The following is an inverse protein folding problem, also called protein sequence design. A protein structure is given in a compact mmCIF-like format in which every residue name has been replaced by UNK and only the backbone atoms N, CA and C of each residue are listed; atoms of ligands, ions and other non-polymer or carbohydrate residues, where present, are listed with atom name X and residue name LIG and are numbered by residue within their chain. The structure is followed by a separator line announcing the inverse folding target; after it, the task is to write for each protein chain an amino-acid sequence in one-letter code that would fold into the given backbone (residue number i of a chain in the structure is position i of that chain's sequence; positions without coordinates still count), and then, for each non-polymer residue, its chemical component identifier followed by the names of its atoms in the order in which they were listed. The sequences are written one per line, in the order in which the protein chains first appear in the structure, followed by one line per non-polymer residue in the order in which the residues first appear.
data_IF_143915262296
#
_entry.id   IF_143915262296
#
_cell.length_a   1.000
_cell.length_b   1.000
_cell.length_c   1.000
_cell.angle_alpha   90.00
_cell.angle_beta   90.00
_cell.angle_gamma   90.00
#
_symmetry.space_group_name_H-M   'P 1'
#
loop_
_entity.id
_entity.type
_entity.pdbx_description
1 polymer ?
#
# COMPACT_ATOMS: atom_id res chain seq x y z
N UNK A 1 14.00 34.14 10.39
CA UNK A 1 13.45 33.42 10.41
C UNK A 1 14.24 31.95 10.30
N UNK A 2 14.58 31.02 11.31
CA UNK A 2 15.22 29.60 10.68
C UNK A 2 14.00 28.75 10.68
N UNK A 3 13.85 28.16 9.29
CA UNK A 3 12.89 27.33 8.89
C UNK A 3 13.91 26.58 9.29
N UNK A 4 13.78 25.45 10.32
CA UNK A 4 14.16 23.91 10.97
C UNK A 4 13.40 23.09 9.89
N UNK A 5 13.82 22.60 9.09
CA UNK A 5 13.33 21.70 8.00
C UNK A 5 13.20 20.60 8.48
N UNK A 6 12.00 20.27 8.79
CA UNK A 6 11.37 18.49 9.16
C UNK A 6 11.94 17.94 8.67
N UNK A 7 12.80 17.27 9.47
CA UNK A 7 13.45 15.84 9.45
C UNK A 7 12.81 14.76 9.77
N UNK A 8 12.38 14.00 8.85
CA UNK A 8 12.08 12.70 8.66
C UNK A 8 13.02 11.98 8.55
N UNK A 9 12.70 11.25 9.74
CA UNK A 9 14.05 10.10 10.25
C UNK A 9 13.18 8.57 9.26
N UNK A 10 13.71 8.27 8.81
CA UNK A 10 13.68 6.37 8.15
C UNK A 10 14.11 5.81 8.95
N UNK A 11 13.48 4.84 10.03
CA UNK A 11 13.84 4.02 11.02
C UNK A 11 14.28 2.92 10.53
N UNK A 12 13.20 1.78 9.68
CA UNK A 12 13.31 0.70 8.77
C UNK A 12 13.29 1.10 7.35
N UNK A 13 13.68 0.19 6.44
CA UNK A 13 12.60 -0.04 5.09
C UNK A 13 12.77 -1.63 4.73
N UNK A 14 11.64 -1.81 4.54
CA UNK A 14 11.67 -3.31 4.38
C UNK A 14 11.16 -3.69 2.96
N UNK A 15 12.21 -4.61 2.35
CA UNK A 15 11.62 -4.71 1.11
C UNK A 15 11.60 -6.33 0.94
N UNK A 16 10.22 -6.32 0.10
CA UNK A 16 10.44 -8.12 -0.25
C UNK A 16 11.78 -8.86 -0.71
N UNK A 17 12.57 -9.57 -0.48
CA UNK A 17 13.55 -10.24 -0.51
C UNK A 17 13.71 -10.77 -2.29
N UNK A 18 12.14 -11.23 -2.27
CA UNK A 18 11.96 -11.35 -4.09
C UNK A 18 11.75 -10.12 -5.32
N UNK A 19 12.29 -8.95 -4.51
CA UNK A 19 12.17 -7.66 -5.20
C UNK A 19 13.46 -7.70 -6.67
N UNK A 20 12.83 -7.15 -7.52
CA UNK A 20 13.53 -7.01 -8.57
C UNK A 20 13.77 -5.60 -8.75
N UNK A 21 13.51 -4.77 -8.49
CA UNK A 21 13.85 -3.46 -8.64
C UNK A 21 15.17 -3.15 -8.34
N UNK A 22 16.08 -2.54 -9.54
CA UNK A 22 17.43 -1.44 -9.43
C UNK A 22 17.78 -0.37 -8.10
N UNK A 23 18.73 -1.12 -8.36
CA UNK A 23 18.98 -0.07 -6.72
C UNK A 23 18.97 1.40 -6.91
N UNK A 24 18.72 2.13 -7.90
CA UNK A 24 18.64 3.57 -8.24
C UNK A 24 16.85 3.59 -8.25
N UNK A 25 16.03 2.88 -8.64
CA UNK A 25 14.48 2.95 -8.46
C UNK A 25 14.20 3.00 -6.76
N UNK A 26 14.77 1.64 -6.52
CA UNK A 26 14.77 1.57 -4.89
C UNK A 26 14.81 2.95 -3.74
N UNK A 27 16.18 3.69 -4.46
CA UNK A 27 16.66 4.84 -3.86
C UNK A 27 15.71 5.76 -4.01
N UNK A 28 15.11 6.16 -5.12
CA UNK A 28 13.88 7.37 -5.76
C UNK A 28 12.60 6.42 -5.20
N UNK A 29 12.89 5.56 -4.87
CA UNK A 29 11.32 5.31 -4.00
C UNK A 29 11.30 5.51 -2.46
N UNK A 30 12.49 5.42 -2.38
CA UNK A 30 12.42 5.90 -0.77
C UNK A 30 12.43 7.25 -0.45
N UNK A 31 12.81 8.03 -1.11
CA UNK A 31 12.95 9.50 -1.19
C UNK A 31 11.53 9.95 -1.30
N UNK A 32 10.97 9.48 -2.49
CA UNK A 32 9.50 9.85 -2.64
C UNK A 32 8.42 8.94 -1.16
N UNK A 33 8.80 8.69 -0.41
CA UNK A 33 7.81 8.48 0.94
C UNK A 33 8.51 8.99 2.09
N UNK A 34 9.76 9.63 1.94
CA UNK A 34 10.45 11.00 2.78
C UNK A 34 9.20 12.23 2.48
N UNK A 35 9.08 12.48 1.02
CA UNK A 35 8.16 13.67 0.63
C UNK A 35 7.13 13.62 0.90
N UNK A 36 6.61 12.19 0.42
CA UNK A 36 5.16 11.98 0.84
C UNK A 36 4.25 12.47 2.80
N UNK A 37 5.97 11.61 3.05
CA UNK A 37 5.62 12.16 4.92
C UNK A 37 5.77 13.70 5.17
N UNK A 38 6.60 14.31 4.12
CA UNK A 38 6.31 15.61 4.57
C UNK A 38 4.95 16.39 4.42
N UNK A 39 4.16 15.52 3.00
CA UNK A 39 3.05 16.26 2.64
C UNK A 39 1.88 15.94 3.89
N UNK A 40 2.28 14.66 4.27
CA UNK A 40 1.18 14.55 5.43
C UNK A 40 1.53 15.31 6.94
N UNK A 41 2.85 15.85 6.98
CA UNK A 41 3.16 16.55 7.77
C UNK A 41 2.52 17.86 7.96
N UNK A 42 2.65 18.48 6.50
CA UNK A 42 1.69 19.88 6.14
C UNK A 42 0.09 19.56 6.13
N UNK A 43 -0.55 18.96 5.90
CA UNK A 43 -1.79 18.50 6.10
C UNK A 43 -2.33 18.60 7.23
N UNK A 44 -1.47 17.54 8.08
CA UNK A 44 -1.53 17.44 9.53
C UNK A 44 -2.19 18.72 10.42
N UNK A 45 -1.34 19.83 10.25
CA UNK A 45 -1.87 21.50 10.56
C UNK A 45 -3.20 21.64 10.06
N UNK A 46 -4.10 20.86 9.24
CA UNK A 46 -5.52 21.69 9.21
C UNK A 46 -6.47 20.21 9.24
N UNK A 47 -5.86 19.25 9.27
CA UNK A 47 -6.45 18.10 9.28
C UNK A 47 -5.88 16.90 10.07
N UNK A 48 -6.72 16.19 10.70
CA UNK A 48 -6.69 15.00 11.47
C UNK A 48 -6.56 13.98 10.80
N UNK A 49 -5.30 13.17 10.65
CA UNK A 49 -4.88 11.76 10.27
C UNK A 49 -5.46 10.96 10.95
N UNK A 50 -6.01 9.74 10.95
CA UNK A 50 -5.68 8.41 11.46
C UNK A 50 -4.21 8.02 12.41
N UNK A 51 -4.53 7.63 13.80
CA UNK A 51 -2.85 7.17 14.15
C UNK A 51 -3.25 5.58 14.20
N UNK A 52 -1.91 5.07 14.23
CA UNK A 52 -2.30 3.64 14.16
C UNK A 52 -2.61 2.64 15.34
N UNK A 53 -3.39 1.94 15.02
CA UNK A 53 -4.69 1.33 15.27
C UNK A 53 -4.76 -0.10 15.34
N UNK A 54 -3.86 -0.66 16.03
CA UNK A 54 -3.37 -1.93 16.34
C UNK A 54 -3.52 -2.15 18.04
N UNK A 55 -4.49 -3.67 17.94
CA UNK A 55 -4.94 -4.19 19.38
C UNK A 55 -3.55 -4.31 20.52
N UNK A 56 -3.49 -3.69 21.84
CA UNK A 56 -2.72 -3.92 22.46
C UNK A 56 -2.64 -5.34 22.98
N UNK A 57 -3.29 -6.41 23.13
CA UNK A 57 -3.13 -7.66 23.73
C UNK A 57 -2.22 -8.77 22.58
N UNK A 58 -1.20 -7.74 21.62
CA UNK A 58 -0.72 -8.56 20.47
C UNK A 58 0.71 -9.31 21.26
N UNK A 59 1.11 -10.21 21.20
CA UNK A 59 2.03 -10.80 22.05
C UNK A 59 3.15 -11.44 20.85
N UNK A 60 4.54 -11.58 21.41
CA UNK A 60 5.34 -12.07 20.60
C UNK A 60 5.52 -13.69 20.63
N UNK A 61 5.06 -14.27 21.27
CA UNK A 61 4.61 -15.72 21.59
C UNK A 61 3.27 -16.25 21.08
N UNK A 62 2.52 -15.25 20.21
CA UNK A 62 1.27 -15.72 19.61
C UNK A 62 1.63 -16.43 18.51
N UNK A 63 0.62 -17.56 17.60
CA UNK A 63 1.04 -17.21 16.19
C UNK A 63 0.49 -16.83 15.01
N UNK A 64 0.62 -16.97 13.90
CA UNK A 64 -0.36 -16.19 13.06
C UNK A 64 -1.61 -15.68 13.06
N UNK A 65 -1.99 -17.23 13.32
CA UNK A 65 -3.55 -17.02 13.37
C UNK A 65 -4.10 -16.51 14.36
N UNK A 66 -3.79 -16.64 15.41
CA UNK A 66 -4.07 -15.75 16.73
C UNK A 66 -3.66 -14.02 16.66
N UNK A 67 -2.45 -13.99 15.86
CA UNK A 67 -2.17 -12.39 16.16
C UNK A 67 -3.04 -11.74 14.89
N UNK A 68 -3.59 -12.48 13.72
CA UNK A 68 -4.64 -12.12 12.52
C UNK A 68 -5.95 -12.09 12.95
N UNK A 69 -6.50 -13.01 14.04
CA UNK A 69 -7.26 -12.94 14.66
C UNK A 69 -7.65 -11.79 15.38
N UNK A 70 -6.97 -11.56 16.48
CA UNK A 70 -6.92 -10.07 17.02
C UNK A 70 -6.73 -9.09 16.44
N UNK A 71 -5.91 -9.17 15.28
CA UNK A 71 -6.29 -7.47 14.46
C UNK A 71 -7.53 -7.75 13.72
N UNK A 72 -8.12 -8.79 13.41
CA UNK A 72 -9.51 -8.54 12.69
C UNK A 72 -10.55 -8.00 13.68
N UNK A 73 -10.84 -9.12 14.79
CA UNK A 73 -11.63 -8.25 15.84
C UNK A 73 -11.59 -7.13 16.07
N UNK A 74 -10.52 -7.00 16.53
CA UNK A 74 -10.04 -5.47 17.06
C UNK A 74 -10.37 -3.76 15.37
N UNK A 75 -10.66 -4.68 14.25
CA UNK A 75 -10.54 -3.94 13.20
C UNK A 75 -12.22 -4.14 13.03
N UNK A 76 -13.02 -4.63 13.74
CA UNK A 76 -13.96 -5.27 13.05
C UNK A 76 -14.59 -6.18 11.65
N UNK A 77 -13.73 -6.43 11.23
CA UNK A 77 -13.63 -7.37 10.23
C UNK A 77 -14.38 -9.14 10.51
N UNK A 78 -15.13 -9.28 11.55
CA UNK A 78 -15.64 -10.40 11.92
C UNK A 78 -17.20 -10.41 11.59
N UNK A 79 -16.71 -10.80 9.82
CA UNK A 79 -18.08 -11.33 8.78
C UNK A 79 -17.72 -13.14 8.50
N UNK A 80 -18.27 -14.16 9.01
CA UNK A 80 -18.22 -15.17 8.22
C UNK A 80 -19.34 -15.44 6.54
N UNK A 81 -19.91 -14.39 5.92
CA UNK A 81 -20.74 -14.17 5.49
C UNK A 81 -19.59 -13.23 4.27
N UNK A 82 -19.13 -13.03 4.63
CA UNK A 82 -18.17 -11.87 3.42
C UNK A 82 -16.55 -11.52 4.32
N UNK A 83 -15.81 -12.54 4.57
CA UNK A 83 -14.74 -13.10 4.89
C UNK A 83 -13.30 -12.66 4.78
N UNK A 84 -13.62 -11.43 4.08
CA UNK A 84 -12.49 -10.58 3.42
C UNK A 84 -12.76 -8.97 2.77
N UNK A 85 -12.11 -7.73 3.52
CA UNK A 85 -12.76 -6.47 2.48
C UNK A 85 -12.52 -6.81 1.17
N UNK A 86 -13.28 -6.24 0.21
CA UNK A 86 -12.80 -5.76 -0.84
C UNK A 86 -11.54 -4.79 -1.13
N UNK A 87 -11.74 -3.87 -0.42
CA UNK A 87 -10.39 -2.95 0.02
C UNK A 87 -9.98 -2.90 1.11
N UNK A 88 -8.63 -3.92 1.61
CA UNK A 88 -7.81 -3.90 2.49
C UNK A 88 -7.09 -2.42 2.55
N UNK A 89 -6.49 -2.04 1.62
CA UNK A 89 -6.19 -0.49 1.52
C UNK A 89 -6.92 0.67 2.54
N UNK A 90 -8.28 0.90 2.31
CA UNK A 90 -9.45 2.15 3.29
C UNK A 90 -9.02 1.36 4.32
N UNK A 91 -9.21 0.45 4.27
CA UNK A 91 -9.46 -0.08 6.13
C UNK A 91 -7.92 0.42 7.02
N UNK A 92 -6.96 -0.37 6.08
CA UNK A 92 -5.30 0.17 7.20
C UNK A 92 -4.96 1.15 7.00
N UNK A 93 -5.85 2.46 6.16
CA UNK A 93 -5.62 3.95 6.03
C UNK A 93 -6.20 4.17 7.21
N UNK A 94 -7.25 3.77 7.14
CA UNK A 94 -8.17 4.65 8.70
C UNK A 94 -8.32 4.11 9.63
N UNK A 95 -7.11 3.32 9.93
CA UNK A 95 -6.16 2.56 10.98
C UNK A 95 -4.61 3.31 11.28
N UNK A 96 -4.75 4.56 10.04
CA UNK A 96 -3.58 5.08 10.65
C UNK A 96 -1.96 4.99 9.57
N UNK A 97 -1.95 3.18 8.61
CA UNK A 97 -1.31 3.00 7.92
C UNK A 97 -1.21 3.50 6.56
N UNK A 98 -0.08 4.37 6.26
CA UNK A 98 -0.17 5.70 4.88
C UNK A 98 0.11 4.25 3.87
N UNK A 99 -0.82 4.60 2.65
CA UNK A 99 -0.54 3.81 1.22
C UNK A 99 -0.19 5.06 0.74
N UNK A 100 0.85 4.38 -0.34
CA UNK A 100 1.10 5.64 -1.49
C UNK A 100 0.84 4.72 -2.86
N UNK A 101 0.38 5.04 -3.87
CA UNK A 101 0.15 4.40 -5.07
C UNK A 101 1.31 5.01 -5.89
N UNK A 102 2.45 4.32 -6.24
CA UNK A 102 3.43 4.93 -7.01
C UNK A 102 3.22 4.77 -8.44
N UNK A 103 3.16 5.18 -9.62
CA UNK A 103 3.39 4.54 -10.99
C UNK A 103 5.28 4.28 -11.13
N UNK A 104 5.00 2.52 -11.33
CA UNK A 104 5.84 1.99 -10.81
C UNK A 104 6.73 1.64 -12.52
N UNK A 105 7.75 1.79 -13.08
CA UNK A 105 8.14 1.75 -14.56
C UNK A 105 8.11 -0.37 -14.82
N UNK A 106 7.79 -0.76 -14.10
CA UNK A 106 7.86 -2.25 -14.27
C UNK A 106 6.51 -3.01 -13.25
N UNK A 107 5.93 -3.70 -14.53
CA UNK A 107 4.97 -4.59 -14.17
C UNK A 107 5.08 -5.53 -12.75
N UNK A 108 4.51 -5.87 -11.80
CA UNK A 108 4.53 -6.53 -10.49
C UNK A 108 5.85 -6.34 -9.62
N UNK A 109 6.23 -5.10 -9.36
CA UNK A 109 7.05 -4.52 -8.22
C UNK A 109 6.00 -5.27 -7.42
N UNK A 110 6.94 -5.37 -6.08
CA UNK A 110 6.83 -5.52 -4.64
C UNK A 110 6.38 -4.61 -3.96
N UNK A 111 5.50 -4.41 -2.99
CA UNK A 111 5.56 -3.56 -2.01
C UNK A 111 6.43 -3.32 -1.08
N UNK A 112 6.48 -2.42 -0.71
CA UNK A 112 7.71 -2.31 0.64
C UNK A 112 7.35 -1.41 1.53
N UNK A 113 7.71 -1.16 2.51
CA UNK A 113 7.67 0.17 3.86
C UNK A 113 8.48 0.45 4.23
N UNK A 114 8.36 1.71 4.71
CA UNK A 114 8.81 2.12 5.69
C UNK A 114 8.53 2.40 7.03
N UNK A 115 9.10 2.86 8.30
CA UNK A 115 9.00 2.69 9.50
C UNK A 115 9.36 4.33 9.60
N UNK A 116 9.11 5.34 9.88
CA UNK A 116 9.25 6.81 9.58
C UNK A 116 9.09 7.20 10.86
N UNK A 117 9.63 8.52 11.70
CA UNK A 117 9.58 8.94 12.30
C UNK A 117 9.68 10.62 12.29
N UNK A 118 8.38 10.94 13.15
CA UNK A 118 8.94 12.63 13.07
C UNK A 118 8.45 12.95 14.66
N UNK A 119 9.80 13.32 15.51
CA UNK A 119 9.52 14.48 16.75
C UNK A 119 8.51 13.22 17.37
N UNK A 120 9.35 12.20 17.49
CA UNK A 120 8.86 10.57 18.44
C UNK A 120 7.34 9.85 17.75
N UNK A 121 6.77 10.85 16.75
CA UNK A 121 5.50 10.33 16.27
C UNK A 121 5.92 9.45 15.49
N UNK A 122 5.48 7.87 15.44
CA UNK A 122 6.19 7.41 14.40
C UNK A 122 4.83 6.42 13.01
N UNK A 123 5.13 6.53 11.80
CA UNK A 123 4.46 6.13 11.08
C UNK A 123 4.78 5.21 10.26
N UNK A 124 4.16 4.19 9.76
CA UNK A 124 4.56 3.14 8.64
C UNK A 124 3.88 3.57 7.18
N UNK A 125 4.59 3.79 6.24
CA UNK A 125 4.44 4.08 5.18
C UNK A 125 4.30 2.94 4.34
N UNK A 126 3.18 2.52 3.72
CA UNK A 126 3.36 1.17 2.34
C UNK A 126 3.86 2.26 1.02
N UNK A 127 4.44 1.92 -0.04
CA UNK A 127 4.21 1.80 -1.45
C UNK A 127 4.00 0.47 -2.22
N UNK A 128 2.75 0.93 -2.98
CA UNK A 128 2.43 -0.45 -3.90
C UNK A 128 2.95 0.69 -5.16
N UNK A 129 2.84 -0.58 -6.16
CA UNK A 129 2.76 -0.17 -7.71
C UNK A 129 1.28 0.00 -8.17
N UNK A 130 1.15 1.06 -8.49
CA UNK A 130 0.21 1.66 -8.97
C UNK A 130 -0.73 0.84 -10.12
N UNK A 131 -0.20 -0.64 -11.16
CA UNK A 131 -0.69 -1.31 -11.21
C UNK A 131 -0.90 -2.25 -11.23
N UNK A 132 -1.34 -2.36 -9.45
CA UNK A 132 -1.77 -3.38 -9.02
C UNK A 132 -3.17 -2.91 -8.39
N UNK A 133 -3.82 -2.83 -9.20
CA UNK A 133 -5.34 -2.14 -9.40
C UNK A 133 -6.24 -3.22 -9.22
N UNK A 134 -6.16 -4.35 -8.45
CA UNK A 134 -7.20 -5.82 -8.69
C UNK A 134 -7.22 -5.67 -7.18
N UNK A 135 -8.34 -5.73 -6.40
CA UNK A 135 -8.28 -6.50 -5.17
C UNK A 135 -7.61 -7.62 -4.46
N UNK A 136 -7.74 -8.81 -5.21
CA UNK A 136 -7.06 -10.33 -4.92
C UNK A 136 -5.62 -9.70 -4.84
N UNK A 137 -4.85 -9.32 -5.49
CA UNK A 137 -3.28 -9.39 -5.57
C UNK A 137 -3.55 -8.13 -4.59
N UNK A 138 -3.96 -6.76 -4.63
CA UNK A 138 -4.07 -5.54 -4.02
C UNK A 138 -3.65 -5.89 -1.92
N UNK A 139 -4.64 -6.83 -2.25
CA UNK A 139 -5.24 -7.07 -0.54
C UNK A 139 -4.00 -8.19 0.03
N UNK A 140 -3.77 -9.16 -1.09
CA UNK A 140 -2.48 -9.81 -0.53
C UNK A 140 -1.32 -9.33 -0.24
N UNK A 141 -0.80 -8.31 -1.02
CA UNK A 141 0.51 -7.74 -0.83
C UNK A 141 0.37 -6.89 0.68
N UNK A 142 -1.10 -6.20 0.65
CA UNK A 142 -1.21 -5.32 1.92
C UNK A 142 -0.99 -6.07 3.10
N UNK A 143 -1.57 -7.92 3.21
CA UNK A 143 -1.77 -8.17 4.21
C UNK A 143 0.19 -8.91 4.53
N UNK A 144 0.22 -8.82 3.76
CA UNK A 144 1.64 -9.06 3.59
C UNK A 144 2.81 -8.44 4.92
N UNK A 145 2.72 -6.65 4.08
CA UNK A 145 2.84 -5.67 5.04
C UNK A 145 2.19 -5.27 6.31
N UNK A 146 1.07 -5.37 6.35
CA UNK A 146 0.66 -5.55 8.00
C UNK A 146 1.65 -6.38 8.41
N UNK A 147 1.85 -7.31 8.07
CA UNK A 147 2.16 -9.15 8.31
C UNK A 147 3.97 -8.32 9.37
N UNK A 148 4.37 -7.59 7.91
CA UNK A 148 5.72 -6.86 8.46
C UNK A 148 5.79 -5.97 9.36
N UNK A 149 4.54 -4.80 9.92
CA UNK A 149 4.26 -4.03 10.90
C UNK A 149 4.28 -4.88 11.78
N UNK A 150 3.46 -5.83 12.20
CA UNK A 150 3.25 -6.49 13.39
C UNK A 150 4.58 -7.04 13.79
N UNK A 151 5.38 -7.72 13.10
CA UNK A 151 6.37 -8.24 13.21
C UNK A 151 7.62 -7.07 13.83
N UNK A 152 7.43 -5.92 13.44
CA UNK A 152 8.05 -4.65 13.51
C UNK A 152 7.95 -4.55 14.65
N UNK A 153 6.46 -3.76 15.31
CA UNK A 153 6.05 -3.89 16.63
C UNK A 153 6.17 -4.63 17.49
N UNK A 154 5.99 -5.85 17.27
CA UNK A 154 6.73 -7.57 18.25
C UNK A 154 8.18 -7.17 18.37
N UNK A 155 9.05 -6.92 17.72
CA UNK A 155 10.02 -6.98 17.53
C UNK A 155 10.71 -8.39 17.52
N UNK A 156 9.47 -9.29 16.48
CA UNK A 156 10.30 -10.34 15.97
C UNK A 156 10.78 -10.49 14.43
N UNK A 157 12.33 -11.09 14.63
CA UNK A 157 13.04 -11.10 13.22
C UNK A 157 12.01 -11.35 12.18
N UNK A 158 12.50 -10.59 11.07
CA UNK A 158 11.42 -11.30 10.28
C UNK A 158 12.15 -12.76 9.68
N UNK A 159 13.32 -13.01 9.32
CA UNK A 159 13.51 -14.55 9.63
C UNK A 159 12.65 -15.67 10.28
N UNK A 160 12.01 -14.95 11.43
CA UNK A 160 10.89 -15.99 12.07
C UNK A 160 9.61 -15.77 12.53
N UNK A 161 9.32 -14.51 11.42
CA UNK A 161 8.15 -13.94 11.09
C UNK A 161 7.79 -14.51 9.77
N UNK A 162 6.84 -15.37 9.57
CA UNK A 162 6.35 -15.76 7.79
C UNK A 162 5.01 -14.78 7.52
N UNK A 163 5.18 -13.76 6.96
CA UNK A 163 4.69 -12.92 6.64
C UNK A 163 3.33 -13.22 5.32
N UNK A 164 3.50 -14.39 4.72
CA UNK A 164 3.04 -15.03 3.85
C UNK A 164 2.24 -16.15 4.43
N UNK A 165 2.34 -16.37 5.90
CA UNK A 165 1.64 -17.24 6.86
C UNK A 165 0.56 -16.08 7.65
N UNK A 166 0.77 -15.34 8.13
CA UNK A 166 -0.10 -14.47 8.42
C UNK A 166 -0.78 -13.58 7.39
N UNK A 167 -0.83 -13.37 6.24
CA UNK A 167 -1.59 -12.94 5.55
C UNK A 167 -2.05 -13.75 4.73
N UNK A 168 -2.34 -15.29 4.56
CA UNK A 168 -3.37 -16.29 4.69
C UNK A 168 -3.98 -16.19 5.69
N UNK A 169 -3.67 -16.68 6.50
CA UNK A 169 -4.81 -16.80 8.36
C UNK A 169 -5.61 -15.02 8.28
N UNK A 170 -4.96 -14.36 7.82
CA UNK A 170 -5.56 -12.76 7.87
C UNK A 170 -6.49 -12.60 7.03
N UNK A 171 -6.32 -13.12 5.61
CA UNK A 171 -7.61 -13.06 4.37
C UNK A 171 -8.32 -14.10 4.07
N UNK A 172 -8.20 -14.86 4.76
CA UNK A 172 -8.65 -16.60 5.43
C UNK A 172 -8.91 -17.59 6.36
N UNK A 173 -9.38 -16.41 7.14
CA UNK A 173 -9.69 -17.41 8.58
C UNK A 173 -9.83 -18.87 8.49
N UNK A 174 -9.46 -19.46 9.38
CA UNK A 174 -9.46 -20.86 9.13
C UNK A 174 -10.82 -21.82 9.00
N UNK A 175 -11.59 -21.13 9.62
CA UNK A 175 -13.05 -21.79 10.52
C UNK A 175 -13.76 -21.34 9.45
N UNK A 176 -13.84 -20.11 8.48
CA UNK A 176 -14.60 -19.63 7.85
C UNK A 176 -14.27 -20.31 6.43
N UNK A 177 -12.81 -20.18 6.07
CA UNK A 177 -12.05 -21.19 5.06
C UNK A 177 -12.97 -22.46 4.96
N UNK A 178 -12.75 -23.13 5.84
CA UNK A 178 -12.48 -24.71 5.76
C UNK A 178 -14.32 -25.03 5.41
N UNK A 179 -15.45 -24.23 6.35
CA UNK A 179 -16.66 -24.06 5.83
C UNK A 179 -17.15 -23.85 4.21
N UNK A 180 -16.05 -23.01 3.29
CA UNK A 180 -16.42 -22.81 2.68
C UNK A 180 -15.80 -23.64 1.16
N UNK A 181 -14.96 -24.48 1.60
CA UNK A 181 -13.78 -25.44 0.71
C UNK A 181 -15.04 -26.91 1.17
N UNK A 182 -15.46 -27.46 0.27
CA UNK A 182 -16.15 -28.83 1.01
C UNK A 182 -15.12 -29.79 0.15
N UNK A 183 -14.62 -29.85 -1.10
CA UNK A 183 -14.46 -30.44 -2.05
C UNK A 183 -13.42 -29.99 -3.39
N UNK A 184 -12.13 -28.93 -3.22
CA UNK A 184 -11.53 -28.58 -4.17
C UNK A 184 -10.89 -29.58 -5.09
N UNK A 185 -10.56 -30.40 -5.96
CA UNK A 185 -10.12 -31.13 -6.67
C UNK A 185 -9.53 -30.28 -7.98
N UNK A 186 -9.86 -28.99 -8.45
CA UNK A 186 -9.63 -28.54 -9.76
C UNK A 186 -9.33 -27.05 -9.87
N UNK A 187 -8.49 -26.42 -10.36
CA UNK A 187 -8.77 -24.93 -10.32
C UNK A 187 -9.82 -24.39 -10.21
N UNK A 188 -10.51 -24.90 -10.99
CA UNK A 188 -11.92 -24.47 -11.69
C UNK A 188 -12.19 -24.20 -10.38
N UNK A 189 -12.58 -24.92 -9.08
CA UNK A 189 -13.06 -24.94 -8.08
C UNK A 189 -12.71 -23.43 -6.83
N UNK A 190 -11.35 -23.55 -7.04
CA UNK A 190 -10.43 -22.30 -6.93
C UNK A 190 -10.92 -21.22 -7.17
N UNK A 191 -11.20 -21.27 -8.77
CA UNK A 191 -11.65 -19.91 -9.01
C UNK A 191 -12.86 -19.54 -8.61
N UNK A 192 -13.78 -20.79 -8.22
CA UNK A 192 -15.00 -20.72 -7.78
C UNK A 192 -15.13 -19.72 -6.27
N UNK A 193 -14.00 -20.31 -5.34
CA UNK A 193 -13.40 -19.78 -4.36
C UNK A 193 -13.19 -18.15 -4.34
N UNK A 194 -12.43 -17.97 -5.15
CA UNK A 194 -12.17 -16.64 -5.87
C UNK A 194 -12.99 -15.93 -5.59
N UNK A 195 -14.26 -16.11 -6.18
CA UNK A 195 -15.25 -14.80 -6.87
C UNK A 195 -16.27 -14.83 -5.08
N UNK A 196 -15.89 -15.33 -4.06
CA UNK A 196 -16.18 -15.30 -2.87
C UNK A 196 -15.30 -14.80 -1.34
N UNK A 197 -13.82 -14.96 -2.31
CA UNK A 197 -13.49 -14.52 -1.22
C UNK A 197 -11.82 -13.17 -1.67
N UNK A 198 -12.45 -12.80 -2.96
CA UNK A 198 -11.28 -11.42 -3.49
C UNK A 198 -9.95 -12.00 -3.31
N UNK A 199 -9.31 -13.26 -2.98
CA UNK A 199 -8.25 -13.09 -2.99
C UNK A 199 -7.30 -14.17 -4.40
N UNK A 200 -6.29 -14.39 -4.30
CA UNK A 200 -5.44 -14.43 -5.66
C UNK A 200 -5.49 -16.42 -5.88
N UNK A 201 -5.96 -16.96 -6.53
CA UNK A 201 -6.35 -18.54 -6.39
C UNK A 201 -5.26 -19.16 -6.13
N UNK A 202 -4.09 -18.51 -6.18
CA UNK A 202 -2.17 -19.47 -5.65
C UNK A 202 -2.94 -19.30 -3.98
N UNK A 203 -3.31 -18.20 -3.27
CA UNK A 203 -3.68 -17.86 -2.25
C UNK A 203 -4.24 -19.45 -1.44
N UNK A 204 -5.77 -19.37 -2.39
CA UNK A 204 -6.75 -20.57 -2.19
C UNK A 204 -5.91 -21.38 -2.01
N UNK A 205 -5.41 -22.34 -3.16
CA UNK A 205 -4.71 -23.17 -2.86
C UNK A 205 -3.37 -23.26 -1.84
N UNK A 206 -2.38 -22.30 -1.88
CA UNK A 206 -1.77 -22.56 -0.64
C UNK A 206 -2.59 -22.76 0.76
N UNK A 207 -3.60 -21.73 0.94
CA UNK A 207 -4.09 -21.77 2.09
C UNK A 207 -5.14 -23.47 2.00
N UNK A 208 -5.43 -24.32 1.32
CA UNK A 208 -5.65 -25.38 1.09
C UNK A 208 -4.80 -26.72 1.54
N UNK A 209 -3.82 -26.42 1.15
CA UNK A 209 -2.86 -27.17 1.52
C UNK A 209 -2.39 -27.22 3.61
N UNK A 210 -2.14 -25.61 3.30
CA UNK A 210 -1.32 -25.44 5.02
C UNK A 210 -2.71 -25.69 5.61
N UNK A 211 -4.06 -26.37 5.57
CA UNK A 211 -5.06 -26.68 6.49
C UNK A 211 -4.84 -27.94 6.34
N UNK A 212 -4.33 -28.77 5.32
CA UNK A 212 -4.32 -30.08 5.45
C UNK A 212 -5.85 -30.67 4.31
N UNK A 213 -6.41 -29.82 3.55
CA UNK A 213 -7.46 -30.03 2.84
C UNK A 213 -6.69 -30.78 1.43
N UNK A 214 -5.82 -30.48 1.30
CA UNK A 214 -5.13 -31.45 0.08
C UNK A 214 -3.80 -31.30 0.36
N UNK A 215 -3.52 -32.04 -0.18
CA UNK A 215 -1.99 -32.97 -0.12
C UNK A 215 -0.52 -31.97 -0.65
N UNK A 216 0.28 -32.06 -0.33
CA UNK A 216 1.42 -31.75 -1.26
C UNK A 216 1.51 -31.90 -2.58
N UNK A 217 1.70 -33.16 -2.90
CA UNK A 217 1.41 -33.43 -3.80
C UNK A 217 0.04 -32.80 -5.20
N UNK A 218 -1.02 -32.85 -4.82
CA UNK A 218 -1.85 -32.16 -5.37
C UNK A 218 -1.57 -30.34 -5.15
N UNK A 219 -1.31 -29.73 -4.14
CA UNK A 219 -0.75 -28.57 -4.03
C UNK A 219 0.30 -28.20 -5.33
N UNK A 220 1.03 -29.11 -5.66
CA UNK A 220 2.34 -28.68 -6.50
C UNK A 220 1.41 -29.08 -8.34
N UNK A 221 0.53 -29.96 -8.20
CA UNK A 221 0.02 -30.33 -9.39
C UNK A 221 -0.91 -29.01 -10.19
N UNK A 222 -1.46 -28.59 -8.91
CA UNK A 222 -1.94 -27.39 -9.20
C UNK A 222 -1.87 -26.13 -9.06
N UNK A 223 -0.54 -25.80 -8.77
CA UNK A 223 0.78 -24.71 -8.93
C UNK A 223 1.75 -25.04 -10.21
N UNK A 224 1.69 -26.07 -10.98
CA UNK A 224 2.05 -25.90 -11.63
C UNK A 224 1.08 -25.89 -12.80
N UNK A 225 -0.08 -26.47 -13.23
CA UNK A 225 -1.52 -26.31 -13.62
C UNK A 225 -1.58 -24.90 -13.89
N UNK A 226 -2.05 -23.82 -12.72
CA UNK A 226 -1.98 -22.76 -12.56
C UNK A 226 -0.82 -21.77 -13.53
N UNK A 227 0.56 -22.04 -13.39
CA UNK A 227 1.70 -21.40 -13.87
C UNK A 227 1.49 -21.35 -15.66
N UNK A 228 1.54 -23.14 -16.04
CA UNK A 228 0.87 -23.24 -17.28
C UNK A 228 0.22 -22.86 -18.03
N UNK A 229 -1.12 -22.53 -17.60
CA UNK A 229 -2.09 -21.51 -17.53
C UNK A 229 -1.98 -20.40 -17.79
N UNK A 230 -0.60 -20.07 -17.75
CA UNK A 230 -0.11 -18.41 -17.51
C UNK A 230 -1.26 -17.81 -16.32
N UNK A 231 -1.75 -17.42 -15.60
CA UNK A 231 -2.48 -17.11 -14.57
C UNK A 231 -1.65 -16.60 -13.84
N UNK A 232 -0.44 -16.76 -13.39
CA UNK A 232 1.22 -15.53 -12.57
C UNK A 232 0.67 -14.47 -13.62
N UNK A 233 0.13 -14.35 -14.29
CA UNK A 233 0.01 -12.94 -14.86
C UNK A 233 -1.57 -12.19 -14.89
N UNK A 234 -2.41 -13.07 -15.30
CA UNK A 234 -3.83 -12.71 -15.38
C UNK A 234 -4.62 -13.96 -14.98
N UNK A 235 -5.50 -13.93 -13.74
CA UNK A 235 -6.40 -14.61 -12.84
C UNK A 235 -7.52 -14.36 -13.69
N UNK A 236 -8.12 -15.67 -13.52
CA UNK A 236 -9.80 -15.61 -14.34
C UNK A 236 -10.57 -14.67 -12.77
N UNK A 237 -11.23 -13.78 -13.39
CA UNK A 237 -12.05 -12.87 -12.67
C UNK A 237 -11.28 -11.56 -12.15
N UNK A 238 -10.44 -11.23 -12.25
CA UNK A 238 -9.41 -9.79 -11.78
C UNK A 238 -10.30 -8.85 -12.86
N UNK A 239 -10.93 -8.59 -13.62
CA UNK A 239 -11.35 -8.05 -14.44
C UNK A 239 -12.55 -7.30 -13.46
N UNK A 240 -13.58 -8.35 -12.46
CA UNK A 240 -14.70 -8.22 -11.96
C UNK A 240 -14.14 -7.40 -10.28
N UNK A 241 -12.94 -7.19 -10.09
CA UNK A 241 -12.32 -6.78 -8.93
C UNK A 241 -11.50 -5.74 -9.28
N UNK A 242 -11.72 -4.57 -10.17
CA UNK A 242 -10.83 -3.63 -10.89
C UNK A 242 -11.14 -2.83 -9.02
N UNK A 243 -10.21 -2.03 -8.52
CA UNK A 243 -10.28 -0.94 -7.54
C UNK A 243 -9.88 0.74 -8.39
N UNK A 244 -10.72 1.22 -7.91
CA UNK A 244 -10.39 3.31 -7.99
C UNK A 244 -9.86 3.71 -6.40
N UNK A 245 -8.26 3.86 -6.81
CA UNK A 245 -7.71 4.61 -5.59
C UNK A 245 -8.03 5.14 -5.19
N UNK A 246 -8.45 5.77 -3.70
CA UNK A 246 -8.70 7.05 -2.97
C UNK A 246 -7.19 7.09 -1.90
N UNK A 247 -6.70 8.28 -2.36
CA UNK A 247 -5.49 8.45 -1.77
C UNK A 247 -5.87 10.09 -0.34
N UNK A 248 -5.68 9.50 0.77
CA UNK A 248 -6.02 10.17 1.86
C UNK A 248 -5.44 12.08 1.83
N UNK A 249 -4.17 11.98 0.83
CA UNK A 249 -3.73 13.34 0.74
C UNK A 249 -4.65 14.10 -0.48
N UNK A 250 -4.86 13.01 -1.27
CA UNK A 250 -6.29 13.47 -2.80
C UNK A 250 -7.67 14.29 -1.45
N UNK A 251 -8.07 13.46 -0.44
CA UNK A 251 -9.26 13.78 0.11
C UNK A 251 -8.79 14.80 0.76
N UNK A 252 -7.73 15.19 1.73
CA UNK A 252 -7.23 16.23 2.33
C UNK A 252 -6.73 17.37 1.65
N UNK A 253 -6.55 17.69 -0.12
CA UNK A 253 -6.27 17.88 -0.86
C UNK A 253 -7.86 18.99 -1.08
N UNK A 254 -9.02 18.32 -1.39
CA UNK A 254 -9.93 18.59 -2.26
C UNK A 254 -10.72 19.13 -0.89
N UNK A 255 -10.51 18.47 0.60
CA UNK A 255 -11.42 19.46 1.41
C UNK A 255 -10.89 20.90 1.52
N UNK A 256 -9.47 20.85 1.82
CA UNK A 256 -8.88 22.45 1.76
C UNK A 256 -9.18 23.25 0.86
N UNK A 257 -9.12 23.33 -0.53
CA UNK A 257 -10.06 23.72 -1.95
C UNK A 257 -11.04 23.99 -1.48
N UNK A 258 -12.42 22.83 -1.44
CA UNK A 258 -13.75 22.86 -1.53
C UNK A 258 -13.97 23.94 -0.10
N UNK A 259 -13.57 23.89 1.11
CA UNK A 259 -13.77 25.21 1.77
C UNK A 259 -13.27 25.95 2.20
N UNK A 260 -12.02 26.59 0.80
CA UNK A 260 -11.62 28.08 0.42
C UNK A 260 -10.29 28.05 1.64
N UNK A 261 -9.66 27.07 2.24
CA UNK A 261 -8.56 27.51 2.80
C UNK A 261 -7.69 27.82 2.08
N UNK A 262 -7.41 27.09 1.58
CA UNK A 262 -6.24 27.15 0.38
C UNK A 262 -6.76 27.54 -0.99
N UNK A 263 -6.27 27.95 -2.19
CA UNK A 263 -6.17 28.03 -3.54
C UNK A 263 -4.90 26.92 -3.52
N UNK A 264 -4.88 26.84 -5.39
CA UNK A 264 -3.48 26.32 -5.74
C UNK A 264 -2.58 26.74 -5.81
N UNK A 265 -2.81 28.27 -5.88
CA UNK A 265 -1.55 29.00 -5.66
C UNK A 265 -0.32 29.36 -4.38
N UNK A 266 -1.77 29.18 -3.59
CA UNK A 266 -1.29 29.78 -2.05
C UNK A 266 -0.80 28.31 -1.46
N UNK A 267 -1.82 27.16 -1.84
CA UNK A 267 -1.01 25.92 -1.26
C UNK A 267 0.64 25.50 -1.96
N UNK A 268 0.78 26.14 -2.98
CA UNK A 268 2.25 25.93 -3.51
C UNK A 268 3.46 26.67 -2.45
N UNK A 269 2.12 28.25 -2.37
CA UNK A 269 3.25 28.88 -1.23
C UNK A 269 3.49 28.65 -0.07
N UNK A 270 2.57 27.96 0.44
CA UNK A 270 2.91 27.49 1.70
C UNK A 270 3.68 25.98 1.88
N UNK A 271 3.29 25.29 0.60
CA UNK A 271 4.45 23.97 0.53
C UNK A 271 6.38 24.57 0.76
N UNK A 272 6.42 25.37 0.11
CA UNK A 272 7.25 26.18 -0.21
C UNK A 272 8.03 26.80 1.05
N UNK A 273 7.36 27.46 1.82
CA UNK A 273 7.66 27.89 2.78
C UNK A 273 7.82 26.98 4.19
N UNK A 274 7.30 26.02 4.23
CA UNK A 274 7.88 24.89 4.66
C UNK A 274 8.91 24.33 4.54
N UNK A 275 9.56 24.00 3.14
CA UNK A 275 10.42 23.64 2.95
C UNK A 275 10.21 22.55 1.99
N UNK A 276 9.16 22.29 1.41
CA UNK A 276 8.39 21.16 0.71
C UNK A 276 8.61 21.68 -1.14
N UNK A 277 9.69 22.01 -1.70
CA UNK A 277 10.05 22.81 -3.49
C UNK A 277 10.37 21.28 -3.88
N UNK A 278 8.97 20.73 -4.43
CA UNK A 278 8.34 20.16 -5.61
C UNK A 278 7.97 20.54 -6.62
N UNK A 279 8.38 20.24 -7.90
CA UNK A 279 7.54 20.46 -9.03
C UNK A 279 6.06 20.18 -9.25
N UNK A 280 5.21 21.29 -9.17
CA UNK A 280 4.13 20.74 -9.27
C UNK A 280 3.38 19.56 -10.02
N UNK A 281 3.85 19.26 -11.02
CA UNK A 281 3.63 17.24 -11.25
C UNK A 281 3.91 16.30 -10.84
N UNK A 282 4.70 16.53 -9.59
CA UNK A 282 5.61 15.58 -9.01
C UNK A 282 4.38 16.20 -7.76
N UNK A 283 3.94 16.82 -6.97
CA UNK A 283 2.98 17.44 -6.09
C UNK A 283 1.60 16.55 -6.82
N UNK A 284 1.19 16.31 -8.06
CA UNK A 284 -0.06 15.66 -8.50
C UNK A 284 0.07 14.35 -8.06
N UNK A 285 1.49 14.05 -8.50
CA UNK A 285 1.39 12.62 -8.35
C UNK A 285 1.11 11.98 -7.19
N UNK A 286 2.10 12.63 -5.72
CA UNK A 286 2.18 12.70 -5.28
C UNK A 286 0.81 12.06 -4.11
N UNK A 287 0.13 13.26 -4.77
CA UNK A 287 -1.20 13.75 -3.97
C UNK A 287 -2.18 12.88 -4.35
N UNK A 288 -1.75 11.82 -5.81
CA UNK A 288 -3.06 11.21 -6.85
C UNK A 288 -3.91 12.33 -7.43
N UNK A 289 -3.44 13.74 -7.87
CA UNK A 289 -4.37 14.44 -8.22
C UNK A 289 -4.11 13.66 -9.78
N UNK A 290 -5.05 14.52 -10.27
CA UNK A 290 -5.39 14.61 -12.07
C UNK A 290 -4.33 15.21 -12.65
N UNK A 291 -3.28 15.36 -13.66
CA UNK A 291 -2.43 16.21 -14.38
C UNK A 291 -2.68 17.52 -14.43
N UNK A 292 -2.32 18.55 -14.26
CA UNK A 292 -2.18 20.21 -14.75
C UNK A 292 -3.65 20.55 -13.46
N UNK A 293 -4.09 19.95 -12.42
CA UNK A 293 -4.47 20.31 -11.00
C UNK A 293 -3.90 21.55 -10.82
N UNK A 294 -2.56 21.21 -10.51
CA UNK A 294 -2.22 22.50 -9.62
C UNK A 294 -1.65 23.45 -10.29
N UNK A 295 -1.07 23.42 -11.77
CA UNK A 295 -1.18 24.43 -12.92
C UNK A 295 -1.98 25.38 -12.85
N UNK A 296 -1.18 26.38 -11.84
CA UNK A 296 -2.14 27.60 -12.31
C UNK A 296 -1.73 28.49 -13.28
N UNK A 297 -3.18 29.01 -13.86
CA UNK A 297 -2.70 29.56 -15.91
C UNK A 297 -1.62 30.81 -15.26
N UNK A 298 -0.72 30.44 -15.38
CA UNK A 298 0.05 31.82 -14.88
C UNK A 298 0.52 32.03 -16.74
N UNK A 299 0.01 33.04 -16.70
CA UNK A 299 0.83 33.75 -18.32
C UNK A 299 1.89 33.62 -18.50
N UNK A 300 1.90 32.83 -19.81
CA UNK A 300 3.10 32.46 -20.97
C UNK A 300 3.84 34.14 -21.31
N UNK A 301 3.60 35.08 -20.61
CA UNK A 301 4.12 36.20 -21.22
C UNK A 301 5.44 36.18 -20.24
N UNK A 302 6.18 35.91 -19.64
CA UNK A 302 7.40 36.21 -18.81
C UNK A 302 8.13 35.53 -19.19
N UNK A 303 8.73 34.70 -20.60
CA UNK A 303 9.45 34.38 -20.80
C UNK A 303 10.28 35.39 -21.49
N UNK A 304 11.31 36.56 -20.96
CA UNK A 304 12.38 37.05 -21.64
C UNK A 304 13.25 36.26 -22.43
N UNK A 305 12.88 36.04 -23.58
CA UNK A 305 14.08 35.56 -24.87
C UNK A 305 15.49 36.77 -24.74
N UNK A 306 16.60 36.25 -23.67
CA UNK A 306 17.47 36.78 -23.33
C UNK A 306 18.57 35.78 -24.71
N UNK A 307 18.39 37.39 -25.82
CA UNK A 307 19.63 36.90 -26.81
C UNK A 307 21.08 37.24 -26.72
N UNK A 308 22.37 35.97 -26.48
CA UNK A 308 23.23 36.08 -25.99
C UNK A 308 24.24 36.76 -27.31
N UNK A 309 24.19 38.08 -27.84
CA UNK A 309 24.79 38.35 -28.87
C UNK A 309 26.59 37.95 -28.44
N UNK A 310 27.23 36.85 -29.11
CA UNK A 310 28.75 36.76 -28.79
C UNK A 310 29.24 38.16 -29.49
N UNK A 311 29.85 39.42 -28.89
CA UNK A 311 30.67 40.27 -29.40
C UNK A 311 32.01 38.84 -29.56
N UNK A 312 32.00 39.35 -30.94
CA UNK A 312 32.95 38.50 -32.01
C UNK A 312 34.32 40.14 -31.19
N UNK A 313 35.55 40.13 -30.63
CA UNK A 313 36.57 40.70 -30.68
C UNK A 313 37.35 40.66 -32.33
#
# INVERSE_FOLDING_TARGET
YDNENIKVLVEDSHFNPNSTLPRMEEISYKEKLIMLRKLFLFFEDYIGFPQLDLPNNLHRGDSMEVLSQKIREHWDLWDDEKPTPLNLGDIMTAKGIIISYMNVNRRGASPFTQKQSVDKNTKYVIALGGDKNIAPIRNHDLACELGYIVSDILNIPLKKFDCEEFAAEFLLPKQAFLNSIQEANELEDFVNLKAKWAVPVSLLVYRAYSLGVISYKKYNYLLNDWQQRGWNKVEPLDDKFKLTDSSLLKMAYEALIENHIVSNATLIDKLYSQGISLYPEDLEILMDLKPNTLQTKNNKNNVKKVDFKRKRA
#
